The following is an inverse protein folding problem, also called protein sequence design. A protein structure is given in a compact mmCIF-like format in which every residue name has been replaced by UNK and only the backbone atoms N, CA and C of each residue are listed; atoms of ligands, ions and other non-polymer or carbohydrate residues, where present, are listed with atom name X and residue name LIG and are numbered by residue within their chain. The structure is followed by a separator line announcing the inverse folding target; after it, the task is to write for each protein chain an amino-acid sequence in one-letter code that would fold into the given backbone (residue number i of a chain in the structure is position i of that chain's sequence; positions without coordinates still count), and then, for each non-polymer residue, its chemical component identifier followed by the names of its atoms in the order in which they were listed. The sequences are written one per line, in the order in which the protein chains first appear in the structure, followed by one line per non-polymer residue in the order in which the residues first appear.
data_IF_202043230798
#
_entry.id   IF_202043230798
#
_cell.length_a   1.000
_cell.length_b   1.000
_cell.length_c   1.000
_cell.angle_alpha   90.00
_cell.angle_beta   90.00
_cell.angle_gamma   90.00
#
_symmetry.space_group_name_H-M   'P 1'
#
loop_
_entity.id
_entity.type
_entity.pdbx_description
1 polymer ?
#
# COMPACT_ATOMS: atom_id res chain seq x y z
N UNK A 1 62.82 8.21 -33.06
CA UNK A 1 62.90 8.87 -34.16
C UNK A 1 63.33 8.57 -35.28
N UNK A 2 62.75 8.12 -36.57
CA UNK A 2 62.67 6.74 -37.56
C UNK A 2 63.06 7.79 -38.41
N UNK A 3 63.10 6.96 -40.01
CA UNK A 3 63.50 7.83 -41.33
C UNK A 3 62.47 8.61 -41.72
N UNK A 4 62.26 10.17 -41.85
CA UNK A 4 61.34 10.72 -42.38
C UNK A 4 61.12 10.62 -43.82
N UNK A 5 59.99 11.55 -44.58
CA UNK A 5 59.79 11.62 -45.81
C UNK A 5 61.12 12.72 -46.44
N UNK A 6 61.50 13.59 -45.09
CA UNK A 6 62.14 14.86 -45.64
C UNK A 6 64.04 14.46 -45.58
N UNK A 7 63.82 12.88 -44.53
CA UNK A 7 65.56 12.23 -44.15
C UNK A 7 65.57 11.75 -45.68
N UNK A 8 64.56 11.05 -46.46
CA UNK A 8 64.83 10.52 -47.51
C UNK A 8 64.87 11.18 -48.41
N UNK A 9 64.70 12.17 -48.67
CA UNK A 9 64.78 13.27 -50.08
C UNK A 9 65.81 13.66 -49.77
N UNK A 10 66.58 14.18 -48.45
CA UNK A 10 68.05 14.90 -48.10
C UNK A 10 69.10 13.70 -47.97
N UNK A 11 68.84 12.21 -48.88
CA UNK A 11 69.86 11.20 -48.53
C UNK A 11 70.45 11.23 -49.55
N UNK A 12 71.84 11.68 -49.62
CA UNK A 12 72.99 11.47 -50.24
C UNK A 12 73.33 10.01 -49.81
N UNK A 13 74.45 9.70 -51.23
CA UNK A 13 74.72 8.03 -51.37
C UNK A 13 76.66 7.76 -52.17
N UNK A 14 77.11 7.10 -50.98
CA UNK A 14 78.52 7.63 -52.20
C UNK A 14 78.44 6.96 -53.05
N UNK A 15 79.31 7.43 -54.08
CA UNK A 15 79.50 6.93 -55.60
C UNK A 15 80.61 6.31 -55.60
N UNK A 16 80.48 4.80 -55.98
CA UNK A 16 81.58 3.62 -56.05
C UNK A 16 81.55 3.05 -57.56
N UNK A 17 82.37 2.27 -58.16
CA UNK A 17 82.50 2.11 -59.36
C UNK A 17 81.94 0.73 -59.47
N UNK A 18 81.10 0.81 -60.86
CA UNK A 18 79.74 0.22 -61.01
C UNK A 18 78.89 -0.02 -59.83
N UNK A 19 78.32 0.94 -59.26
CA UNK A 19 77.48 1.53 -58.78
C UNK A 19 75.97 1.56 -59.50
N UNK A 20 74.87 1.65 -58.50
CA UNK A 20 73.72 2.30 -59.30
C UNK A 20 73.44 3.79 -60.21
N UNK A 21 72.95 3.92 -61.06
CA UNK A 21 72.72 5.42 -61.34
C UNK A 21 72.13 6.23 -60.60
N UNK A 22 72.42 7.37 -60.51
CA UNK A 22 72.29 8.52 -59.31
C UNK A 22 70.74 8.68 -59.61
N UNK A 23 70.27 9.09 -61.13
CA UNK A 23 69.09 9.71 -61.36
C UNK A 23 68.00 8.89 -61.51
N UNK A 24 68.31 7.41 -61.09
CA UNK A 24 67.03 6.24 -61.03
C UNK A 24 66.97 6.40 -59.71
N UNK A 25 68.02 6.21 -58.70
CA UNK A 25 68.02 6.31 -57.00
C UNK A 25 67.92 7.55 -56.99
N UNK A 26 67.58 8.79 -57.38
CA UNK A 26 66.99 10.02 -56.73
C UNK A 26 65.55 9.81 -57.04
N UNK A 27 65.17 9.33 -58.46
CA UNK A 27 64.01 9.47 -58.51
C UNK A 27 63.11 8.35 -57.67
N UNK A 28 63.92 7.32 -57.37
CA UNK A 28 63.07 6.39 -55.81
C UNK A 28 62.78 6.89 -55.14
N UNK A 29 63.98 7.47 -54.62
CA UNK A 29 63.91 8.56 -53.37
C UNK A 29 62.75 9.63 -53.28
N UNK A 30 62.56 10.28 -54.27
CA UNK A 30 61.45 10.94 -54.30
C UNK A 30 60.13 10.48 -54.33
N UNK A 31 59.71 9.46 -55.16
CA UNK A 31 58.47 8.24 -55.20
C UNK A 31 58.72 7.65 -53.50
N UNK A 32 59.05 7.55 -52.81
CA UNK A 32 59.39 6.89 -51.53
C UNK A 32 59.35 7.93 -50.63
N UNK A 33 59.35 9.19 -50.72
CA UNK A 33 59.67 9.76 -49.86
C UNK A 33 57.64 10.51 -49.91
N UNK A 34 57.42 10.86 -51.25
CA UNK A 34 55.87 11.27 -51.22
C UNK A 34 54.86 10.01 -51.07
N UNK A 35 55.28 8.62 -51.58
CA UNK A 35 54.63 7.80 -50.20
C UNK A 35 54.58 7.95 -48.67
N UNK A 36 55.55 8.15 -48.48
CA UNK A 36 55.67 8.03 -46.58
C UNK A 36 54.83 9.44 -46.31
N UNK A 37 55.23 10.80 -47.07
CA UNK A 37 54.18 11.24 -46.53
C UNK A 37 52.35 11.55 -46.69
N UNK A 38 52.49 11.04 -47.57
CA UNK A 38 50.95 10.59 -47.55
C UNK A 38 50.36 9.32 -46.73
N UNK A 39 51.24 8.61 -46.62
CA UNK A 39 51.21 7.49 -45.09
C UNK A 39 50.93 8.18 -43.80
N UNK A 40 51.65 9.33 -43.67
CA UNK A 40 52.31 9.71 -42.51
C UNK A 40 50.73 10.38 -42.19
N UNK A 41 50.36 11.33 -43.20
CA UNK A 41 48.74 12.05 -43.22
C UNK A 41 47.85 11.13 -43.09
N UNK A 42 47.66 9.99 -43.68
CA UNK A 42 46.71 8.73 -43.44
C UNK A 42 46.78 8.73 -42.29
N UNK A 43 47.90 8.61 -41.26
CA UNK A 43 48.07 7.95 -40.05
C UNK A 43 47.90 9.20 -39.09
N UNK A 44 47.38 10.30 -39.40
CA UNK A 44 47.33 11.43 -38.27
C UNK A 44 45.80 11.69 -39.00
N UNK A 45 45.47 11.48 -39.76
CA UNK A 45 43.69 11.54 -39.90
C UNK A 45 42.78 10.11 -39.27
N UNK A 46 44.03 8.98 -39.39
CA UNK A 46 42.86 7.71 -38.62
C UNK A 46 43.18 8.26 -37.10
N UNK A 47 44.38 8.29 -36.94
CA UNK A 47 44.63 8.68 -35.20
C UNK A 47 43.85 10.08 -34.48
N UNK A 48 43.52 11.11 -35.47
CA UNK A 48 42.46 11.51 -34.90
C UNK A 48 41.28 11.19 -35.13
N UNK A 49 40.86 10.58 -35.82
CA UNK A 49 39.14 9.49 -36.00
C UNK A 49 39.23 9.03 -34.98
N UNK A 50 40.07 7.85 -35.04
CA UNK A 50 40.24 6.93 -33.54
C UNK A 50 40.18 7.40 -32.39
N UNK A 51 40.64 9.01 -31.77
CA UNK A 51 40.60 9.79 -30.66
C UNK A 51 39.16 10.32 -30.49
N UNK A 52 38.27 10.89 -31.70
CA UNK A 52 36.84 11.44 -31.48
C UNK A 52 35.93 9.69 -31.39
N UNK A 53 36.02 9.16 -32.16
CA UNK A 53 35.46 7.60 -31.73
C UNK A 53 35.39 7.17 -30.78
N UNK A 54 36.66 7.22 -30.00
CA UNK A 54 36.97 6.61 -28.56
C UNK A 54 36.36 7.83 -27.57
N UNK A 55 36.40 9.13 -27.69
CA UNK A 55 35.66 9.93 -26.85
C UNK A 55 33.67 9.67 -26.77
N UNK A 56 33.41 9.42 -28.04
CA UNK A 56 31.57 9.37 -28.20
C UNK A 56 31.85 7.58 -27.41
N UNK A 57 32.52 7.06 -28.35
CA UNK A 57 32.32 5.48 -26.81
C UNK A 57 32.43 5.74 -25.86
N UNK A 58 33.10 6.54 -25.28
CA UNK A 58 33.12 6.65 -23.67
C UNK A 58 31.65 7.40 -23.17
N UNK A 59 31.28 8.47 -23.69
CA UNK A 59 29.95 9.02 -23.82
C UNK A 59 28.63 7.98 -24.06
N UNK A 60 28.87 7.25 -24.48
CA UNK A 60 27.49 6.15 -24.86
C UNK A 60 27.98 5.07 -23.52
N UNK A 61 29.21 4.98 -23.08
CA UNK A 61 28.94 3.63 -21.92
C UNK A 61 28.83 4.87 -20.60
N UNK A 62 28.75 5.45 -20.32
CA UNK A 62 28.65 6.64 -19.41
C UNK A 62 26.96 6.67 -19.57
N UNK A 63 26.51 7.00 -20.64
CA UNK A 63 25.07 7.30 -20.46
C UNK A 63 23.93 5.77 -20.56
N UNK A 64 25.06 4.66 -20.95
CA UNK A 64 24.40 3.38 -20.66
C UNK A 64 24.84 3.00 -19.44
N UNK A 65 25.29 2.91 -18.55
CA UNK A 65 25.64 2.96 -17.57
C UNK A 65 24.43 3.62 -16.58
N UNK A 66 24.36 4.70 -16.77
CA UNK A 66 23.55 5.69 -15.67
C UNK A 66 22.25 5.22 -16.30
N UNK A 67 21.65 5.16 -17.43
CA UNK A 67 20.24 4.52 -17.71
C UNK A 67 20.06 3.24 -16.83
N UNK A 68 21.19 2.32 -17.15
CA UNK A 68 21.36 0.95 -16.04
C UNK A 68 20.81 0.60 -14.58
N UNK A 69 21.66 2.03 -13.96
CA UNK A 69 21.56 2.08 -12.66
C UNK A 69 20.00 3.40 -12.83
N UNK A 70 19.46 3.62 -13.14
CA UNK A 70 18.24 4.07 -13.25
C UNK A 70 17.37 3.23 -13.44
N UNK A 71 17.18 2.19 -13.90
CA UNK A 71 16.51 1.28 -14.54
C UNK A 71 16.30 0.38 -12.87
N UNK A 72 17.31 -0.21 -12.50
CA UNK A 72 17.94 -0.73 -11.06
C UNK A 72 17.32 0.38 -10.09
N UNK A 73 17.37 1.26 -9.97
CA UNK A 73 16.52 2.03 -9.06
C UNK A 73 15.08 1.98 -9.28
N UNK A 74 14.42 2.38 -10.28
CA UNK A 74 13.26 2.31 -10.61
C UNK A 74 12.84 0.90 -10.13
N UNK A 75 13.22 -0.11 -10.49
CA UNK A 75 12.66 -1.45 -10.43
C UNK A 75 13.03 -1.48 -8.53
N UNK A 76 13.14 -1.07 -7.73
CA UNK A 76 14.03 -1.46 -5.99
C UNK A 76 12.66 -0.49 -5.81
N UNK A 77 12.05 0.91 -6.69
CA UNK A 77 10.81 1.43 -5.95
C UNK A 77 9.92 1.10 -6.45
N UNK A 78 9.84 0.29 -7.46
CA UNK A 78 8.26 -0.46 -7.67
C UNK A 78 8.65 -1.72 -6.37
N UNK A 79 9.14 -2.68 -5.97
CA UNK A 79 9.45 -3.65 -5.08
C UNK A 79 8.96 -3.01 -3.83
N UNK A 80 9.74 -1.81 -3.76
CA UNK A 80 9.26 -1.52 -2.35
C UNK A 80 7.97 -0.61 -2.29
N UNK A 81 7.46 -0.07 -3.03
CA UNK A 81 5.79 0.41 -3.59
C UNK A 81 5.07 -0.97 -3.30
N UNK A 82 5.30 -1.59 -3.75
CA UNK A 82 4.32 -3.03 -3.60
C UNK A 82 4.55 -3.59 -2.54
N UNK A 83 5.64 -3.91 -1.67
CA UNK A 83 5.76 -4.30 -0.47
C UNK A 83 5.10 -3.01 0.52
N UNK A 84 5.09 -1.81 0.67
CA UNK A 84 4.32 -0.90 1.09
C UNK A 84 2.83 -1.22 1.08
N UNK A 85 2.34 -1.14 -0.06
CA UNK A 85 0.60 -1.70 -0.48
C UNK A 85 0.67 -2.32 0.00
N UNK A 86 1.21 -4.06 0.56
CA UNK A 86 0.96 -5.37 0.76
C UNK A 86 0.75 -5.08 2.50
N UNK A 87 1.99 -4.63 2.99
CA UNK A 87 1.51 -4.00 4.31
C UNK A 87 0.44 -3.22 4.82
N UNK A 88 0.05 -1.99 4.05
CA UNK A 88 -1.00 -0.97 4.19
C UNK A 88 -2.10 -1.71 4.21
N UNK A 89 -2.09 -2.64 3.22
CA UNK A 89 -3.82 -3.56 3.33
C UNK A 89 -3.91 -4.37 4.11
N UNK A 90 -2.30 -5.17 4.81
CA UNK A 90 -2.67 -5.79 5.96
C UNK A 90 -3.27 -5.36 6.54
N UNK A 91 -2.79 -3.85 7.28
CA UNK A 91 -2.90 -2.81 8.55
C UNK A 91 -4.34 -2.27 8.26
N UNK A 92 -4.80 -2.38 7.29
CA UNK A 92 -6.42 -1.81 6.67
C UNK A 92 -7.25 -2.96 7.36
N UNK A 93 -6.88 -4.52 7.01
CA UNK A 93 -8.05 -5.44 7.01
C UNK A 93 -8.00 -6.03 8.69
N UNK A 94 -6.17 -5.86 8.91
CA UNK A 94 -6.36 -5.85 10.98
C UNK A 94 -6.95 -4.93 11.39
N UNK A 95 -7.30 -3.61 10.89
CA UNK A 95 -8.02 -2.97 11.67
C UNK A 95 -9.21 -2.93 11.94
N UNK A 96 -10.09 -3.31 10.46
CA UNK A 96 -11.19 -3.96 9.81
C UNK A 96 -11.93 -4.62 10.57
N UNK A 97 -11.13 -5.62 10.91
CA UNK A 97 -11.42 -7.35 11.86
C UNK A 97 -11.55 -6.50 13.60
N UNK A 98 -10.76 -5.58 14.32
CA UNK A 98 -11.01 -4.57 15.36
C UNK A 98 -12.32 -4.23 15.32
N UNK A 99 -12.39 -3.47 14.74
CA UNK A 99 -13.44 -2.56 14.47
C UNK A 99 -14.45 -3.30 14.48
N UNK A 100 -14.86 -4.61 13.73
CA UNK A 100 -15.89 -5.37 13.39
C UNK A 100 -16.43 -6.06 14.82
N UNK A 101 -15.06 -6.71 15.94
CA UNK A 101 -14.90 -7.30 16.86
C UNK A 101 -15.57 -6.68 17.90
N UNK A 102 -15.07 -5.10 18.03
CA UNK A 102 -15.60 -3.85 19.22
C UNK A 102 -17.47 -3.91 19.03
N UNK A 103 -17.52 -3.73 17.85
CA UNK A 103 -19.23 -3.36 16.59
C UNK A 103 -19.65 -4.93 17.42
N UNK A 104 -19.42 -6.01 17.37
CA UNK A 104 -20.04 -7.25 18.12
C UNK A 104 -20.29 -7.57 19.49
N UNK A 105 -19.24 -7.18 19.87
CA UNK A 105 -19.06 -7.26 21.50
C UNK A 105 -20.09 -6.26 21.99
N UNK A 106 -19.67 -5.16 22.17
CA UNK A 106 -21.29 -4.08 21.88
C UNK A 106 -22.34 -4.62 21.43
N UNK A 107 -22.97 -5.63 20.23
CA UNK A 107 -23.98 -5.46 20.33
C UNK A 107 -24.43 -6.73 21.75
N UNK A 108 -23.82 -7.85 21.27
CA UNK A 108 -24.11 -8.87 22.80
C UNK A 108 -23.87 -8.17 23.59
N UNK A 109 -23.46 -7.34 24.30
CA UNK A 109 -23.61 -6.35 25.58
C UNK A 109 -24.85 -6.18 25.41
N UNK A 110 -25.29 -5.36 24.63
CA UNK A 110 -26.76 -4.71 24.19
C UNK A 110 -27.92 -5.56 24.38
N UNK A 111 -27.25 -6.97 23.76
CA UNK A 111 -28.38 -7.85 23.69
C UNK A 111 -28.90 -8.61 25.28
N UNK A 112 -27.52 -8.63 25.49
CA UNK A 112 -27.66 -9.12 27.06
C UNK A 112 -28.48 -8.45 28.15
N UNK A 113 -28.18 -6.85 28.40
CA UNK A 113 -29.02 -5.82 28.67
C UNK A 113 -30.41 -5.99 28.47
N UNK A 114 -30.67 -5.73 27.28
CA UNK A 114 -32.58 -5.97 26.36
C UNK A 114 -32.89 -7.10 27.37
N UNK A 115 -32.48 -8.21 27.12
CA UNK A 115 -32.51 -9.53 28.04
C UNK A 115 -33.03 -9.40 29.45
N UNK A 116 -32.27 -8.71 30.17
CA UNK A 116 -32.30 -8.44 31.33
C UNK A 116 -33.35 -7.80 31.95
N UNK A 117 -33.08 -6.77 31.16
CA UNK A 117 -34.61 -5.65 31.00
C UNK A 117 -36.35 -6.38 31.10
N UNK A 118 -36.27 -6.99 29.74
CA UNK A 118 -36.89 -8.07 29.64
C UNK A 118 -37.66 -8.86 30.84
N UNK A 119 -36.68 -9.80 30.96
CA UNK A 119 -37.07 -10.23 31.92
C UNK A 119 -37.59 -9.96 33.66
N UNK A 120 -37.19 -8.59 33.99
CA UNK A 120 -37.25 -7.52 35.29
C UNK A 120 -38.71 -7.51 34.52
N UNK A 121 -38.90 -6.58 33.57
CA UNK A 121 -40.47 -5.67 33.31
C UNK A 121 -41.04 -7.65 33.31
N UNK A 122 -41.44 -8.55 32.79
CA UNK A 122 -42.14 -9.32 32.63
C UNK A 122 -41.98 -9.62 34.43
N UNK A 123 -41.20 -9.61 35.11
CA UNK A 123 -41.80 -10.29 36.43
C UNK A 123 -42.34 -9.20 37.51
N UNK A 124 -41.62 -7.89 37.32
CA UNK A 124 -42.90 -6.42 37.76
C UNK A 124 -44.24 -6.88 37.18
N UNK A 125 -44.51 -7.32 36.08
CA UNK A 125 -45.54 -7.06 35.71
C UNK A 125 -46.66 -8.21 36.29
N UNK A 126 -46.14 -9.54 36.60
CA UNK A 126 -46.55 -10.23 37.51
C UNK A 126 -47.08 -10.15 38.76
N UNK A 127 -45.71 -9.63 39.05
CA UNK A 127 -46.19 -8.47 40.69
C UNK A 127 -47.49 -7.82 40.48
N UNK A 128 -47.28 -6.95 39.47
CA UNK A 128 -48.35 -5.77 39.65
C UNK A 128 -49.84 -6.66 39.68
N UNK A 129 -49.89 -7.69 38.53
CA UNK A 129 -50.91 -8.69 38.23
C UNK A 129 -51.64 -9.05 39.51
N UNK A 130 -50.91 -9.40 40.51
CA UNK A 130 -51.06 -10.59 41.63
C UNK A 130 -51.54 -9.34 42.70
N UNK A 131 -50.59 -8.14 42.64
CA UNK A 131 -51.20 -6.81 43.34
C UNK A 131 -52.74 -6.56 43.44
N UNK A 132 -52.91 -6.43 42.15
CA UNK A 132 -54.17 -5.95 41.70
C UNK A 132 -55.28 -6.74 42.07
N UNK A 133 -54.90 -8.36 41.50
CA UNK A 133 -55.89 -9.58 42.14
C UNK A 133 -56.12 -9.28 43.51
N UNK A 134 -54.97 -9.57 44.39
CA UNK A 134 -55.63 -8.99 45.95
C UNK A 134 -56.08 -8.44 46.54
N UNK A 135 -56.47 -7.12 45.85
CA UNK A 135 -56.72 -5.98 46.12
C UNK A 135 -58.23 -5.91 45.54
N UNK A 136 -58.46 -6.62 44.74
CA UNK A 136 -60.00 -7.04 44.01
C UNK A 136 -60.94 -7.96 44.81
N UNK A 137 -60.27 -9.38 45.56
CA UNK A 137 -60.45 -10.66 46.02
C UNK A 137 -60.79 -9.36 47.89
N UNK A 138 -60.06 -9.32 48.32
CA UNK A 138 -60.08 -7.98 49.73
C UNK A 138 -60.99 -7.73 49.80
N UNK A 139 -61.43 -6.13 48.55
CA UNK A 139 -62.83 -5.62 48.38
C UNK A 139 -63.88 -6.13 47.93
N UNK A 140 -63.81 -7.68 46.88
CA UNK A 140 -65.03 -8.53 47.04
C UNK A 140 -65.55 -8.97 48.31
N UNK A 141 -64.63 -9.79 49.26
CA UNK A 141 -64.78 -10.39 50.57
C UNK A 141 -65.33 -9.13 51.61
N UNK A 142 -65.13 -7.93 51.38
CA UNK A 142 -65.73 -6.65 52.18
C UNK A 142 -67.11 -6.69 51.93
N UNK A 143 -67.03 -6.45 50.42
CA UNK A 143 -68.65 -6.42 50.01
C UNK A 143 -69.64 -7.42 50.23
N UNK A 144 -68.73 -8.71 50.17
CA UNK A 144 -69.58 -9.96 50.57
C UNK A 144 -70.32 -9.79 52.11
N UNK A 145 -69.36 -9.26 52.74
CA UNK A 145 -69.56 -9.18 54.44
C UNK A 145 -70.46 -8.37 54.69
N UNK A 146 -69.71 -6.90 54.19
CA UNK A 146 -71.15 -5.92 54.21
C UNK A 146 -72.90 -6.01 53.89
N UNK A 147 -72.55 -7.23 52.26
CA UNK A 147 -74.41 -7.69 52.48
C UNK A 147 -75.16 -8.69 52.97
N UNK A 148 -74.16 -9.29 53.83
CA UNK A 148 -74.34 -10.51 54.81
C UNK A 148 -75.29 -9.06 55.96
N UNK A 149 -74.03 -8.45 56.47
CA UNK A 149 -74.50 -7.27 57.45
C UNK A 149 -75.94 -6.74 57.45
N UNK A 150 -75.95 -6.43 55.96
CA UNK A 150 -77.52 -5.91 55.64
C UNK A 150 -78.73 -6.43 55.63
N UNK A 151 -77.97 -7.84 54.92
CA UNK A 151 -79.36 -8.81 55.52
C UNK A 151 -79.89 -9.46 56.64
N UNK A 152 -78.91 -9.19 57.30
CA UNK A 152 -79.32 -9.21 58.98
C UNK A 152 -79.89 -8.33 59.49
N UNK A 153 -79.61 -6.93 59.13
CA UNK A 153 -80.07 -5.77 59.42
C UNK A 153 -81.13 -5.90 59.18
N UNK A 154 -81.47 -5.94 57.79
CA UNK A 154 -83.03 -5.80 56.87
C UNK A 154 -84.00 -7.45 57.84
N UNK A 155 -83.56 -8.42 58.21
CA UNK A 155 -84.35 -9.48 58.90
C UNK A 155 -84.83 -8.70 60.14
N UNK A 156 -83.69 -8.28 61.04
CA UNK A 156 -84.20 -7.50 61.74
C UNK A 156 -85.16 -6.72 62.04
N UNK A 157 -84.82 -5.84 61.21
CA UNK A 157 -85.93 -4.52 61.05
C UNK A 157 -87.17 -4.96 60.80
N UNK A 158 -87.27 -5.99 60.17
CA UNK A 158 -88.58 -6.66 59.67
C UNK A 158 -89.33 -7.55 60.17
N UNK A 159 -88.48 -8.05 61.31
CA UNK A 159 -89.05 -8.72 62.78
C UNK A 159 -89.41 -7.49 63.80
N UNK A 160 -89.04 -6.58 64.09
CA UNK A 160 -89.36 -5.27 65.07
C UNK A 160 -90.69 -4.97 64.58
N UNK A 161 -90.77 -4.72 63.26
CA UNK A 161 -91.98 -3.83 62.97
C UNK A 161 -93.22 -4.54 62.85
N UNK A 162 -92.73 -6.75 62.92
CA UNK A 162 -94.22 -7.48 62.98
C UNK A 162 -94.40 -7.51 64.42
N UNK A 163 -93.46 -6.86 65.48
CA UNK A 163 -94.00 -6.92 66.80
C UNK A 163 -94.17 -5.91 67.26
N UNK A 164 -94.12 -4.38 66.64
CA UNK A 164 -94.68 -3.40 66.70
C UNK A 164 -96.04 -3.15 66.36
N UNK A 165 -96.69 -4.18 65.77
CA UNK A 165 -97.77 -4.34 64.79
C UNK A 165 -99.11 -5.23 65.37
N UNK A 166 -98.32 -6.12 66.70
CA UNK A 166 -99.52 -7.01 67.24
C UNK A 166 -100.15 -6.28 68.17
#
# INVERSE_FOLDING_TARGET
MGITSMVVRQKEFKTRFRGFDVREVDGFLEEVAVQMESMDRTIENLTEEKRRLDLENQGYRKRENAMKNAMIQSQNVLDQMKDNAKKSAQVTIANAQVEAEIILNRAHKRLSQLHSDIMELKRQRIQLEMQVSAVIESHAKLLEMSKKENKAADETDATLKFINRA
#
